data_IF_784582462132
#
_entry.id   IF_784582462132
#
_cell.length_a   1.000
_cell.length_b   1.000
_cell.length_c   1.000
_cell.angle_alpha   90.00
_cell.angle_beta   90.00
_cell.angle_gamma   90.00
#
_symmetry.space_group_name_H-M   'P 1'
#
loop_
_entity.id
_entity.type
_entity.pdbx_description
1 polymer ?
#
# COMPACT_ATOMS: atom_id res chain seq x y z
N UNK A 1 -25.09 27.69 -20.18
CA UNK A 1 -25.26 26.61 -19.96
C UNK A 1 -23.94 26.14 -19.38
N UNK A 2 -23.81 26.82 -17.92
CA UNK A 2 -22.47 27.01 -16.97
C UNK A 2 -22.06 25.42 -16.69
N UNK A 3 -20.89 24.68 -16.62
CA UNK A 3 -20.53 23.32 -16.39
C UNK A 3 -19.90 23.75 -15.07
N UNK A 4 -20.78 23.63 -13.94
CA UNK A 4 -20.38 23.37 -12.58
C UNK A 4 -19.47 22.67 -12.01
N UNK A 5 -17.96 22.95 -12.06
CA UNK A 5 -16.87 22.38 -11.32
C UNK A 5 -17.79 21.92 -9.92
N UNK A 6 -18.13 20.11 -9.68
CA UNK A 6 -18.53 19.56 -8.53
C UNK A 6 -16.93 19.43 -7.73
N UNK A 7 -16.79 20.46 -6.72
CA UNK A 7 -15.72 19.83 -5.38
C UNK A 7 -16.49 19.85 -4.84
N UNK A 8 -15.47 18.42 -3.94
CA UNK A 8 -15.38 17.84 -2.35
C UNK A 8 -14.32 17.57 -2.16
N UNK A 9 -13.98 17.77 -0.55
CA UNK A 9 -13.19 17.35 0.22
C UNK A 9 -12.95 15.40 0.08
N UNK A 10 -11.95 15.11 -0.30
CA UNK A 10 -10.95 13.96 -0.36
C UNK A 10 -11.00 13.53 1.23
N UNK A 11 -12.42 12.77 1.34
CA UNK A 11 -11.99 12.08 2.79
C UNK A 11 -12.06 10.80 2.30
N UNK A 12 -11.82 10.08 3.69
CA UNK A 12 -11.70 8.33 3.69
C UNK A 12 -13.41 7.45 3.65
N UNK A 13 -13.57 7.02 3.27
CA UNK A 13 -14.69 6.27 2.76
C UNK A 13 -14.16 4.32 2.75
N UNK A 14 -15.74 4.28 3.09
CA UNK A 14 -15.60 2.84 2.93
C UNK A 14 -16.16 2.22 1.90
N UNK A 15 -15.16 1.52 1.16
CA UNK A 15 -15.26 0.64 -0.07
C UNK A 15 -15.80 -0.83 0.04
N UNK A 16 -15.92 -1.45 -1.18
CA UNK A 16 -16.77 -2.90 -0.71
C UNK A 16 -15.43 -3.85 -0.14
N UNK A 17 -15.74 -5.06 0.33
CA UNK A 17 -14.66 -6.00 1.02
C UNK A 17 -13.98 -5.90 1.91
N UNK A 18 -14.49 -4.90 2.60
CA UNK A 18 -13.48 -4.20 3.71
C UNK A 18 -12.40 -3.07 3.37
N UNK A 19 -12.20 -2.69 2.19
CA UNK A 19 -10.90 -1.96 1.78
C UNK A 19 -11.28 -0.68 1.89
N UNK A 20 -10.52 0.44 2.70
CA UNK A 20 -10.76 1.57 2.93
C UNK A 20 -10.66 2.49 1.52
N UNK A 21 -11.44 3.46 1.41
CA UNK A 21 -10.71 4.22 -0.22
C UNK A 21 -10.72 5.73 -0.08
N UNK A 22 -10.56 7.09 -0.97
CA UNK A 22 -10.34 7.57 -0.74
C UNK A 22 -11.48 8.85 -1.53
N UNK A 23 -12.27 9.31 -0.90
CA UNK A 23 -13.54 9.69 -1.55
C UNK A 23 -13.29 10.69 -2.76
N UNK A 24 -13.32 10.23 -4.53
CA UNK A 24 -13.31 10.81 -5.62
C UNK A 24 -14.44 11.39 -5.93
N UNK A 25 -14.30 12.24 -7.43
CA UNK A 25 -15.03 12.02 -8.44
C UNK A 25 -14.72 10.68 -9.41
N UNK A 26 -15.77 10.20 -10.17
CA UNK A 26 -15.72 9.01 -10.68
C UNK A 26 -14.18 9.20 -12.30
N UNK A 27 -14.58 10.34 -12.24
CA UNK A 27 -12.89 11.01 -13.53
C UNK A 27 -12.10 10.81 -13.03
N UNK A 28 -11.79 12.01 -11.60
CA UNK A 28 -10.69 11.53 -10.91
C UNK A 28 -10.17 10.26 -10.06
N UNK A 29 -11.22 9.46 -10.03
CA UNK A 29 -10.80 7.97 -10.14
C UNK A 29 -10.05 7.03 -10.50
N UNK A 30 -10.33 7.14 -11.93
CA UNK A 30 -10.48 6.87 -13.05
C UNK A 30 -8.53 7.06 -13.30
N UNK A 31 -8.52 8.58 -13.40
CA UNK A 31 -7.38 8.97 -13.78
C UNK A 31 -6.45 8.72 -13.32
N UNK A 32 -6.25 8.41 -11.82
CA UNK A 32 -5.12 8.21 -10.44
C UNK A 32 -4.69 6.41 -11.12
N UNK A 33 -5.79 5.69 -11.47
CA UNK A 33 -6.06 4.42 -11.85
C UNK A 33 -6.49 3.46 -10.85
N UNK A 34 -6.96 4.43 -9.60
CA UNK A 34 -7.73 3.79 -8.43
C UNK A 34 -9.09 3.19 -9.46
N UNK A 35 -9.96 2.27 -8.04
CA UNK A 35 -11.22 1.27 -8.72
C UNK A 35 -12.25 2.28 -7.66
N UNK A 36 -13.40 3.04 -8.65
CA UNK A 36 -14.50 3.49 -7.53
C UNK A 36 -15.63 1.75 -7.33
N UNK A 37 -15.29 1.74 -6.38
CA UNK A 37 -15.97 0.56 -5.26
C UNK A 37 -17.34 1.24 -4.58
N UNK A 38 -17.62 2.25 -4.00
CA UNK A 38 -18.92 2.30 -3.16
C UNK A 38 -19.02 3.87 -3.85
N UNK A 39 -20.73 4.42 -3.50
CA UNK A 39 -20.64 6.17 -3.49
C UNK A 39 -20.32 6.45 -2.66
N UNK A 40 -19.77 7.76 -2.39
CA UNK A 40 -19.35 8.43 -1.08
C UNK A 40 -20.05 10.66 -1.95
N UNK A 41 -19.99 10.85 -0.92
CA UNK A 41 -20.53 12.80 -1.56
C UNK A 41 -21.97 12.81 -1.55
N UNK A 42 -22.57 11.99 -0.78
CA UNK A 42 -24.34 11.68 -1.17
C UNK A 42 -24.24 11.19 -2.20
N UNK A 43 -23.64 10.26 -3.30
CA UNK A 43 -24.13 9.95 -4.04
C UNK A 43 -23.08 10.78 -5.71
N UNK A 44 -22.65 11.95 -5.32
CA UNK A 44 -21.72 12.47 -6.09
C UNK A 44 -20.45 11.62 -6.85
N UNK A 45 -20.02 11.44 -5.56
CA UNK A 45 -18.48 11.46 -5.39
C UNK A 45 -18.40 9.53 -5.22
N UNK A 46 -17.49 8.45 -5.77
CA UNK A 46 -16.98 7.27 -5.62
C UNK A 46 -16.36 7.15 -4.44
N UNK A 47 -16.11 6.07 -3.91
CA UNK A 47 -14.71 5.46 -3.18
C UNK A 47 -13.74 5.09 -3.44
N UNK A 48 -13.00 5.71 -4.33
CA UNK A 48 -11.50 5.04 -4.98
C UNK A 48 -10.56 4.18 -4.07
N UNK A 49 -10.26 2.85 -4.42
CA UNK A 49 -9.47 2.15 -4.12
C UNK A 49 -8.06 2.21 -5.06
N UNK A 50 -6.81 2.71 -4.37
CA UNK A 50 -5.73 2.52 -5.72
C UNK A 50 -5.16 0.94 -5.08
N UNK A 51 -4.68 0.64 -6.17
CA UNK A 51 -4.00 -0.65 -5.49
C UNK A 51 -2.79 -0.66 -6.71
N UNK A 52 -1.68 -1.22 -6.03
CA UNK A 52 -0.69 -0.90 -6.87
C UNK A 52 0.38 -2.42 -6.77
N UNK A 53 1.17 -2.84 -7.68
CA UNK A 53 1.71 -4.51 -7.77
C UNK A 53 2.91 -3.92 -8.09
N UNK A 54 3.75 -5.06 -8.16
CA UNK A 54 5.23 -5.17 -8.91
C UNK A 54 5.79 -3.90 -10.11
N UNK A 55 6.28 -3.12 -9.48
CA UNK A 55 7.05 -1.88 -10.61
C UNK A 55 6.06 -0.46 -10.54
N UNK A 56 4.77 -0.37 -9.64
CA UNK A 56 4.06 0.09 -9.13
C UNK A 56 4.50 1.70 -8.51
N UNK A 57 3.82 2.70 -8.76
CA UNK A 57 4.45 3.70 -7.84
C UNK A 57 2.98 4.22 -7.24
N UNK A 58 3.14 4.73 -6.11
CA UNK A 58 1.76 5.54 -5.72
C UNK A 58 2.73 7.05 -5.17
N UNK A 59 1.98 7.98 -5.30
CA UNK A 59 2.12 9.79 -4.83
C UNK A 59 0.68 9.77 -3.76
N UNK A 60 -0.58 8.41 -3.57
CA UNK A 60 -1.56 8.85 -3.28
C UNK A 60 -1.57 8.61 -1.42
N UNK A 61 -2.61 8.95 -0.53
CA UNK A 61 -2.60 8.35 0.00
C UNK A 61 -3.74 6.99 0.28
N UNK A 62 -3.93 6.36 1.03
CA UNK A 62 -4.52 4.80 1.23
C UNK A 62 -4.13 4.06 -0.26
N UNK A 63 -3.32 3.92 0.00
CA UNK A 63 -2.68 2.77 -1.37
C UNK A 63 -2.55 1.51 -0.59
N UNK A 64 -3.19 0.54 -1.72
CA UNK A 64 -3.11 -0.68 -1.31
C UNK A 64 -1.58 -1.66 -2.22
N UNK A 65 -0.71 -2.18 -1.71
CA UNK A 65 0.29 -2.69 -2.16
C UNK A 65 -0.28 -4.26 -2.31
N UNK A 66 -0.66 -5.05 -3.73
CA UNK A 66 -1.20 -6.32 -3.44
C UNK A 66 0.03 -7.17 -4.30
N UNK A 67 -0.39 -8.08 -3.97
CA UNK A 67 0.57 -9.57 -4.58
C UNK A 67 0.02 -9.57 -5.60
N UNK A 68 0.97 -9.73 -7.16
CA UNK A 68 0.37 -10.37 -8.23
C UNK A 68 -1.03 -11.09 -8.50
N UNK A 69 -2.17 -11.39 -8.59
CA UNK A 69 -3.23 -11.63 -8.87
C UNK A 69 -4.18 -12.43 -7.71
N UNK A 70 -3.80 -10.96 -6.76
CA UNK A 70 -4.65 -11.11 -5.34
C UNK A 70 -6.15 -11.05 -5.30
N UNK A 71 -7.29 -11.64 -5.11
CA UNK A 71 -6.67 -12.54 -3.70
C UNK A 71 -5.89 -13.63 -3.89
N UNK A 72 -5.52 -14.40 -4.96
CA UNK A 72 -4.96 -15.43 -5.47
C UNK A 72 -3.70 -15.98 -5.05
N UNK A 73 -3.20 -17.07 -4.40
CA UNK A 73 -1.85 -17.33 -4.20
C UNK A 73 -0.90 -16.54 -5.41
N UNK A 74 -0.02 -16.25 -4.80
CA UNK A 74 1.23 -16.08 -5.94
C UNK A 74 2.46 -16.82 -5.80
N UNK A 75 2.61 -17.22 -6.68
CA UNK A 75 3.59 -19.24 -6.58
C UNK A 75 4.66 -18.53 -6.98
N UNK A 76 4.87 -17.36 -7.81
CA UNK A 76 5.97 -16.89 -8.16
C UNK A 76 7.44 -16.44 -7.78
N UNK A 77 8.42 -17.11 -8.49
CA UNK A 77 9.81 -16.10 -7.12
C UNK A 77 10.16 -15.11 -8.22
N UNK A 78 9.89 -14.09 -8.07
CA UNK A 78 10.83 -12.45 -8.49
C UNK A 78 10.73 -11.80 -7.45
N UNK A 79 11.47 -10.47 -7.35
CA UNK A 79 11.56 -9.17 -6.88
C UNK A 79 10.64 -8.51 -7.14
N UNK A 80 9.40 -8.13 -6.65
CA UNK A 80 8.46 -7.41 -6.52
C UNK A 80 8.64 -5.97 -5.57
N UNK A 81 8.79 -4.95 -6.55
CA UNK A 81 9.05 -4.00 -5.32
C UNK A 81 8.22 -2.23 -5.74
N UNK A 82 7.73 -1.90 -5.06
CA UNK A 82 6.48 -0.86 -5.43
C UNK A 82 7.46 0.83 -4.67
N UNK A 83 7.15 1.51 -5.32
CA UNK A 83 7.49 3.02 -4.86
C UNK A 83 6.63 3.73 -4.42
N UNK A 84 6.96 4.27 -2.92
CA UNK A 84 6.25 5.43 -2.29
C UNK A 84 6.55 6.26 -2.13
N UNK A 85 5.99 7.73 -2.76
CA UNK A 85 6.39 8.90 -3.15
C UNK A 85 5.32 9.89 -2.05
N UNK A 86 5.73 10.92 -1.96
CA UNK A 86 4.90 11.51 -0.82
C UNK A 86 4.31 12.29 -1.77
N UNK A 87 2.54 12.32 -1.10
CA UNK A 87 1.79 12.90 -1.49
C UNK A 87 1.46 14.63 -1.48
N UNK A 88 2.06 15.03 -0.13
CA UNK A 88 2.61 16.48 -0.36
C UNK A 88 3.80 16.71 0.83
N UNK A 89 4.45 17.57 0.37
CA UNK A 89 5.26 17.95 1.18
C UNK A 89 5.25 17.87 2.59
N UNK A 90 4.33 18.09 3.08
CA UNK A 90 3.73 18.20 4.66
C UNK A 90 3.72 16.80 4.86
N UNK A 91 4.06 15.69 4.17
CA UNK A 91 4.27 13.76 4.70
C UNK A 91 5.96 13.95 5.25
N UNK A 92 5.65 13.14 6.60
CA UNK A 92 6.74 12.91 7.36
C UNK A 92 7.02 11.25 7.60
N UNK A 93 5.92 10.47 7.34
CA UNK A 93 6.26 9.18 7.57
C UNK A 93 4.87 8.03 6.91
N UNK A 94 4.93 7.15 6.47
CA UNK A 94 4.23 6.33 6.60
C UNK A 94 4.05 5.62 7.06
N UNK A 95 2.72 4.57 7.41
CA UNK A 95 2.08 3.54 8.38
C UNK A 95 1.84 2.60 7.12
N UNK A 96 2.25 0.97 7.65
CA UNK A 96 2.01 0.10 6.78
C UNK A 96 1.17 -0.98 7.39
N UNK A 97 0.27 -1.41 6.84
CA UNK A 97 -0.75 -2.08 7.50
C UNK A 97 -0.79 -3.56 6.85
N UNK A 98 -0.36 -4.76 7.76
CA UNK A 98 -0.16 -5.84 7.04
C UNK A 98 -1.63 -6.92 6.83
N UNK A 99 -2.30 -6.20 6.26
CA UNK A 99 -3.85 -7.04 6.41
C UNK A 99 -4.00 -8.20 5.91
N UNK A 100 -2.62 -8.92 4.87
CA UNK A 100 -2.46 -10.07 4.18
C UNK A 100 -1.13 -10.21 4.26
N UNK A 101 -0.01 -10.56 4.68
CA UNK A 101 0.94 -11.02 4.63
C UNK A 101 1.79 -12.67 5.21
N UNK A 102 1.54 -13.39 4.02
CA UNK A 102 1.88 -14.55 4.45
C UNK A 102 3.35 -15.19 3.40
N UNK A 103 4.64 -14.68 3.82
CA UNK A 103 5.24 -15.84 2.94
C UNK A 103 6.61 -16.73 3.87
N UNK A 104 7.02 -17.52 2.74
CA UNK A 104 8.10 -18.53 3.67
C UNK A 104 8.60 -18.13 5.23
N UNK A 105 8.90 -19.46 5.60
CA UNK A 105 8.84 -19.19 7.28
C UNK A 105 10.38 -18.68 7.29
N UNK A 106 10.84 -18.44 7.63
CA UNK A 106 12.53 -18.34 8.44
C UNK A 106 13.08 -19.71 9.00
N UNK A 107 14.63 -19.89 8.61
CA UNK A 107 15.23 -20.70 8.70
C UNK A 107 15.37 -21.17 10.58
N UNK A 108 16.53 -22.10 10.47
CA UNK A 108 16.26 -22.44 12.23
C UNK A 108 16.95 -21.04 13.06
N UNK A 109 17.75 -20.26 12.53
CA UNK A 109 18.60 -18.93 13.20
C UNK A 109 17.54 -17.82 12.41
N UNK A 110 15.96 -17.56 12.27
CA UNK A 110 15.08 -16.74 12.16
C UNK A 110 15.45 -16.05 10.84
N UNK A 111 16.30 -16.48 9.94
CA UNK A 111 16.93 -15.14 8.88
C UNK A 111 15.59 -15.55 7.42
N UNK A 112 15.62 -14.72 7.11
CA UNK A 112 14.27 -15.10 5.81
C UNK A 112 15.24 -14.84 4.49
N UNK A 113 15.23 -16.60 4.35
CA UNK A 113 16.62 -17.19 2.93
C UNK A 113 15.80 -17.18 1.73
N UNK A 114 14.65 -17.68 1.66
CA UNK A 114 13.33 -17.90 0.80
C UNK A 114 12.61 -17.07 0.39
N UNK A 115 12.13 -16.36 1.38
CA UNK A 115 11.21 -15.22 1.13
C UNK A 115 11.51 -13.83 2.27
N UNK A 116 11.81 -12.83 1.60
CA UNK A 116 12.24 -11.42 2.09
C UNK A 116 11.42 -10.57 1.83
N UNK A 117 10.30 -9.61 2.93
CA UNK A 117 9.95 -8.38 2.81
C UNK A 117 11.31 -7.43 3.73
N UNK A 118 11.27 -6.16 2.57
CA UNK A 118 12.16 -5.37 3.08
C UNK A 118 12.21 -3.96 2.29
N UNK A 119 12.48 -2.84 3.01
CA UNK A 119 12.02 -1.34 3.40
C UNK A 119 13.54 -0.61 2.80
N UNK A 120 13.75 0.24 1.49
CA UNK A 120 14.44 1.09 1.40
C UNK A 120 14.56 2.45 1.14
N UNK A 121 15.33 3.76 1.49
CA UNK A 121 15.00 4.86 1.06
C UNK A 121 14.23 5.64 2.04
N UNK A 122 13.81 4.44 3.17
CA UNK A 122 13.24 5.30 4.19
C UNK A 122 14.86 6.06 5.48
N UNK A 123 14.51 6.41 6.29
CA UNK A 123 15.13 6.98 7.57
C UNK A 123 14.97 5.82 8.78
N UNK A 124 13.74 5.12 8.82
CA UNK A 124 13.70 4.03 9.77
C UNK A 124 14.74 2.57 9.39
N UNK A 125 15.42 2.25 10.59
CA UNK A 125 15.71 0.74 10.67
C UNK A 125 14.69 -0.52 10.52
N UNK A 126 13.93 -0.86 9.38
CA UNK A 126 13.15 -1.91 9.42
C UNK A 126 13.97 -2.97 9.56
N UNK A 127 13.65 -4.19 10.28
CA UNK A 127 14.29 -5.12 9.97
C UNK A 127 13.60 -5.59 8.77
N UNK A 128 14.45 -6.92 8.19
CA UNK A 128 13.56 -7.75 7.55
C UNK A 128 12.70 -9.00 7.65
N UNK A 129 11.51 -8.64 6.94
CA UNK A 129 9.82 -9.71 7.64
C UNK A 129 10.12 -10.67 6.66
N UNK A 130 9.47 -11.82 7.15
CA UNK A 130 8.73 -12.94 6.82
C UNK A 130 7.71 -13.92 7.44
N UNK A 131 7.88 -14.71 6.98
CA UNK A 131 6.70 -15.92 7.53
C UNK A 131 5.30 -15.03 7.72
N UNK A 132 4.50 -15.17 8.37
CA UNK A 132 3.30 -14.78 9.13
C UNK A 132 3.09 -13.83 9.42
N UNK A 133 2.48 -12.44 8.72
CA UNK A 133 2.69 -10.75 10.03
C UNK A 133 1.48 -10.23 9.72
N UNK A 134 0.08 -11.20 9.57
CA UNK A 134 -1.24 -10.93 9.17
C UNK A 134 -1.88 -9.89 10.40
N UNK A 135 -1.98 -8.56 10.27
CA UNK A 135 -2.85 -7.73 11.31
C UNK A 135 -1.80 -6.93 12.13
N UNK A 136 -0.24 -7.28 11.89
CA UNK A 136 0.69 -6.08 12.59
C UNK A 136 0.63 -4.79 11.16
N UNK A 137 1.96 -4.32 11.61
CA UNK A 137 1.88 -2.67 11.03
C UNK A 137 3.34 -2.91 11.65
N UNK A 138 4.15 -1.81 10.61
CA UNK A 138 4.93 -0.74 11.09
C UNK A 138 4.87 0.99 10.26
N UNK A 139 6.15 1.36 11.03
CA UNK A 139 6.17 2.82 10.60
C UNK A 139 7.44 2.77 10.14
N UNK A 140 7.59 3.69 8.93
CA UNK A 140 8.72 4.10 8.07
C UNK A 140 8.58 6.03 8.22
N UNK A 141 9.43 6.48 8.36
CA UNK A 141 9.74 7.85 7.84
C UNK A 141 10.39 7.98 6.53
N UNK A 142 9.83 9.23 6.14
CA UNK A 142 10.81 9.47 4.84
C UNK A 142 12.02 9.70 4.99
N UNK A 143 13.26 9.77 4.23
CA UNK A 143 14.56 10.47 4.84
C UNK A 143 14.49 11.27 3.64
N UNK A 144 14.28 12.82 4.06
CA UNK A 144 13.91 14.21 3.29
C UNK A 144 13.05 13.40 2.10
N UNK A 145 13.35 14.34 0.94
CA UNK A 145 12.02 13.81 -0.30
C UNK A 145 12.40 12.68 -1.19
N UNK A 146 13.13 11.78 -0.15
CA UNK A 146 13.72 10.30 -1.04
C UNK A 146 12.17 9.84 -1.03
N UNK A 147 11.76 8.70 -2.14
CA UNK A 147 10.85 7.73 -2.27
C UNK A 147 11.56 6.80 -1.03
N UNK A 148 10.13 6.00 -0.65
CA UNK A 148 10.18 4.58 0.01
C UNK A 148 9.85 3.76 -0.77
N UNK A 149 10.88 2.46 -0.97
CA UNK A 149 10.32 1.56 -1.69
C UNK A 149 10.49 0.14 -0.63
N UNK A 150 8.88 -0.37 -1.07
CA UNK A 150 9.06 -1.73 -0.38
C UNK A 150 9.23 -2.63 -1.35
N UNK A 151 9.99 -3.44 -0.41
CA UNK A 151 10.71 -4.88 -1.54
C UNK A 151 10.21 -6.19 -1.24
N UNK A 152 9.83 -7.03 -2.15
CA UNK A 152 9.45 -8.59 -1.84
C UNK A 152 10.41 -9.27 -2.96
N UNK A 153 11.32 -9.74 -1.91
CA UNK A 153 11.75 -11.04 -2.76
C UNK A 153 11.07 -12.47 -2.40
N UNK A 154 11.06 -12.90 -3.56
CA UNK A 154 10.62 -14.42 -3.05
C UNK A 154 11.34 -15.27 -4.21
N UNK A 155 11.66 -16.62 -3.75
CA UNK A 155 11.99 -17.74 -4.16
C UNK A 155 11.12 -18.59 -4.98
N UNK A 156 11.31 -18.99 -6.73
CA UNK A 156 10.03 -19.97 -6.86
C UNK A 156 10.31 -21.55 -6.52
N UNK A 157 11.60 -21.95 -5.94
CA UNK A 157 11.69 -22.85 -5.75
C UNK A 157 11.02 -23.82 -3.91
N UNK A 158 10.83 -22.48 -3.67
CA UNK A 158 9.72 -22.63 -2.36
C UNK A 158 8.17 -23.21 -2.71
N UNK A 159 7.90 -24.33 -2.18
CA UNK A 159 6.53 -24.88 -2.90
C UNK A 159 5.69 -23.75 -2.09
N UNK A 160 5.35 -22.38 -1.60
CA UNK A 160 4.71 -22.03 -0.52
C UNK A 160 3.96 -21.03 -1.13
N UNK A 161 2.86 -21.14 -0.24
CA UNK A 161 1.51 -20.35 -1.13
C UNK A 161 1.31 -18.82 -0.18
N UNK A 162 2.15 -17.98 -1.07
CA UNK A 162 2.29 -16.42 -0.74
C UNK A 162 1.04 -16.29 -0.96
N UNK A 163 0.83 -15.27 0.20
CA UNK A 163 -0.17 -13.37 -0.25
C UNK A 163 0.38 -12.44 0.78
N UNK A 164 0.10 -11.18 0.11
CA UNK A 164 0.59 -9.72 0.59
C UNK A 164 -0.79 -8.88 0.24
N UNK A 165 -1.37 -8.14 1.22
CA UNK A 165 -2.20 -6.68 0.85
C UNK A 165 -1.82 -5.92 2.04
N UNK A 166 -0.71 -5.02 1.49
CA UNK A 166 -0.38 -3.82 2.88
C UNK A 166 -1.57 -2.80 2.25
N UNK A 167 -2.01 -2.17 3.19
CA UNK A 167 -2.23 -0.99 3.10
C UNK A 167 -1.44 0.35 3.73
N UNK A 168 -0.85 1.39 2.89
CA UNK A 168 -0.03 2.10 3.25
C UNK A 168 -0.80 3.97 3.04
N UNK A 169 -0.81 4.35 4.18
CA UNK A 169 -1.28 5.30 5.10
C UNK A 169 -0.21 6.61 4.94
N UNK A 170 0.20 7.56 4.59
CA UNK A 170 0.87 8.72 4.41
C UNK A 170 0.37 9.47 5.66
N UNK A 171 1.38 10.10 6.70
CA UNK A 171 0.64 10.80 8.19
C UNK A 171 1.76 11.93 7.75
N UNK A 172 0.55 12.94 8.36
CA UNK A 172 1.42 14.36 8.57
C UNK A 172 2.72 14.96 9.31
N UNK A 173 3.03 15.57 8.77
CA UNK A 173 4.78 16.39 9.71
C UNK A 173 3.82 16.49 11.11
N UNK A 174 2.65 17.06 10.83
CA UNK A 174 1.59 17.65 12.08
C UNK A 174 1.00 17.14 12.62
N UNK A 175 0.91 15.76 12.42
CA UNK A 175 0.47 14.82 13.22
C UNK A 175 0.48 14.60 14.63
N UNK A 176 -0.25 14.88 15.84
CA UNK A 176 0.20 14.90 17.25
C UNK A 176 0.38 13.82 17.55
N UNK A 177 -0.18 12.22 17.43
CA UNK A 177 0.13 11.13 18.02
C UNK A 177 1.54 10.41 17.30
N UNK A 178 1.85 11.48 16.20
CA UNK A 178 3.47 10.75 16.16
C UNK A 178 4.48 10.70 17.50
#
# INVERSE_FOLDING_TARGET
WGIGLVRFENSVCGGEAGLQGTCYTRRQCSEIGGVGTASCASGIGVCCVIQITCGGSSSYNNTYFVSPNFPSPFTGGSTCTVTIQKCNPDICQIRIDFLTFSLAQPDENGTCVNDAFYVIGGASNVPVLCGENNGQHIYVDFNGDNDIQLVLNTNAAATTSRAWNFKITQIGCDCPTK
#
